data_IF_257335119847
#
_entry.id   IF_257335119847
#
_cell.length_a   1.000
_cell.length_b   1.000
_cell.length_c   1.000
_cell.angle_alpha   90.00
_cell.angle_beta   90.00
_cell.angle_gamma   90.00
#
_symmetry.space_group_name_H-M   'P 1'
#
loop_
_entity.id
_entity.type
_entity.pdbx_description
1 polymer ?
#
# COMPACT_ATOMS: atom_id res chain seq x y z
N UNK A 1 -9.58 -4.34 16.33
CA UNK A 1 -9.32 -5.41 15.82
C UNK A 1 -8.84 -6.27 16.32
N UNK A 2 -7.76 -6.47 17.62
CA UNK A 2 -8.09 -7.01 18.56
C UNK A 2 -9.24 -7.96 19.04
N UNK A 3 -9.65 -6.81 19.60
CA UNK A 3 -11.50 -7.69 20.00
C UNK A 3 -12.38 -8.63 19.00
N UNK A 4 -11.98 -8.09 17.70
CA UNK A 4 -12.81 -8.64 17.06
C UNK A 4 -12.02 -10.01 16.41
N UNK A 5 -10.89 -10.30 16.21
CA UNK A 5 -10.22 -11.50 16.52
C UNK A 5 -10.21 -12.72 17.53
N UNK A 6 -10.38 -11.91 18.51
CA UNK A 6 -10.97 -12.69 19.72
C UNK A 6 -12.25 -13.04 19.84
N UNK A 7 -13.47 -12.29 19.69
CA UNK A 7 -14.72 -12.66 19.31
C UNK A 7 -15.45 -13.38 18.08
N UNK A 8 -14.26 -13.19 16.89
CA UNK A 8 -15.29 -13.78 15.72
C UNK A 8 -15.03 -15.48 16.00
N UNK A 9 -13.94 -15.64 16.56
CA UNK A 9 -13.29 -17.28 16.53
C UNK A 9 -11.99 -17.29 15.67
N UNK A 10 -11.67 -16.08 15.24
CA UNK A 10 -10.79 -16.25 13.96
C UNK A 10 -9.15 -17.14 14.88
N UNK A 11 -9.27 -16.88 16.20
CA UNK A 11 -7.74 -17.57 16.40
C UNK A 11 -8.16 -19.25 16.27
N UNK A 12 -8.70 -19.28 15.22
CA UNK A 12 -8.92 -21.24 15.26
C UNK A 12 -8.98 -21.77 16.65
N UNK A 13 -9.40 -21.32 17.85
CA UNK A 13 -9.03 -22.44 18.98
C UNK A 13 -10.67 -21.69 19.60
N UNK A 14 -11.69 -23.00 20.57
CA UNK A 14 -12.81 -22.53 21.38
C UNK A 14 -11.93 -21.00 22.70
N UNK A 15 -10.95 -21.45 22.75
CA UNK A 15 -10.34 -20.38 24.39
C UNK A 15 -10.80 -18.53 23.21
N UNK A 16 -11.03 -18.24 24.53
CA UNK A 16 -10.42 -16.36 24.21
C UNK A 16 -9.43 -16.16 25.32
N UNK A 17 -8.81 -15.05 24.40
CA UNK A 17 -7.70 -14.58 25.06
C UNK A 17 -8.44 -13.51 25.77
N UNK A 18 -7.78 -13.11 27.72
CA UNK A 18 -7.95 -12.08 28.41
C UNK A 18 -7.58 -11.06 27.96
N UNK A 19 -8.81 -10.16 27.22
CA UNK A 19 -7.74 -8.77 26.36
C UNK A 19 -8.10 -7.30 27.22
N UNK A 20 -7.58 -6.61 27.59
CA UNK A 20 -8.05 -5.23 28.21
C UNK A 20 -7.25 -4.00 26.83
N UNK A 21 -8.12 -3.58 26.90
CA UNK A 21 -7.88 -2.17 25.58
C UNK A 21 -7.96 -0.88 26.20
N UNK A 22 -6.90 -0.12 26.20
CA UNK A 22 -6.72 0.91 26.59
C UNK A 22 -6.59 2.09 25.55
N UNK A 23 -8.07 3.01 25.54
CA UNK A 23 -8.64 3.84 24.34
C UNK A 23 -7.56 4.76 24.64
N UNK A 24 -6.96 5.64 23.26
CA UNK A 24 -6.76 6.51 23.43
C UNK A 24 -7.85 8.05 23.89
N UNK A 25 -7.16 8.99 24.43
CA UNK A 25 -7.74 9.96 24.78
C UNK A 25 -7.31 10.97 23.79
N UNK A 26 -8.79 11.66 23.57
CA UNK A 26 -8.97 12.78 22.62
C UNK A 26 -8.69 12.12 21.20
N UNK A 27 -9.50 11.41 21.00
CA UNK A 27 -8.99 10.77 19.38
C UNK A 27 -10.30 10.23 19.09
N UNK A 28 -10.61 10.51 17.54
CA UNK A 28 -11.66 9.83 16.67
C UNK A 28 -10.92 9.30 15.43
N UNK A 29 -11.88 8.70 15.03
CA UNK A 29 -11.41 8.33 13.44
C UNK A 29 -11.36 9.31 12.21
N UNK A 30 -12.04 10.32 12.89
CA UNK A 30 -11.66 11.88 11.80
C UNK A 30 -10.20 12.28 12.25
N UNK A 31 -9.91 11.64 13.21
CA UNK A 31 -9.00 12.66 13.99
C UNK A 31 -7.51 12.25 12.75
N UNK A 32 -6.96 13.53 12.66
CA UNK A 32 -5.58 13.41 11.64
C UNK A 32 -4.95 13.63 12.76
N UNK A 33 -3.64 12.59 12.42
CA UNK A 33 -2.29 12.28 13.50
C UNK A 33 -1.30 12.47 12.28
N UNK A 34 -0.23 13.65 12.68
CA UNK A 34 0.92 13.75 12.00
C UNK A 34 1.95 13.54 12.84
N UNK A 35 2.35 12.41 12.33
CA UNK A 35 3.47 11.37 13.37
C UNK A 35 4.56 12.38 13.69
N UNK A 36 5.13 12.23 14.76
CA UNK A 36 6.16 13.25 15.51
C UNK A 36 7.41 12.26 14.59
N UNK A 37 7.17 11.20 14.50
CA UNK A 37 8.86 10.55 14.75
C UNK A 37 8.42 9.57 13.64
N UNK A 38 9.43 9.20 12.13
CA UNK A 38 9.60 9.01 11.50
C UNK A 38 8.76 7.11 11.65
N UNK A 39 7.93 6.36 11.16
CA UNK A 39 8.01 4.97 11.49
C UNK A 39 8.82 4.26 11.08
N UNK A 40 9.28 4.28 9.99
CA UNK A 40 10.33 3.67 9.46
C UNK A 40 11.77 4.50 8.62
N UNK A 41 12.67 4.42 8.48
CA UNK A 41 13.72 4.75 7.58
C UNK A 41 13.38 4.96 5.88
N UNK A 42 12.25 4.31 5.45
CA UNK A 42 12.00 3.95 3.94
C UNK A 42 9.99 4.90 4.62
N UNK A 43 9.97 5.42 5.28
CA UNK A 43 8.82 6.09 5.21
C UNK A 43 9.16 7.59 6.45
N UNK A 44 9.99 8.72 5.92
CA UNK A 44 10.75 9.38 5.99
C UNK A 44 9.36 10.63 6.68
N UNK A 45 8.35 10.15 5.97
CA UNK A 45 7.76 11.83 6.19
C UNK A 45 5.69 11.15 5.86
N UNK A 46 5.20 11.94 6.09
CA UNK A 46 3.49 11.92 6.31
C UNK A 46 3.21 11.34 5.13
N UNK A 47 3.77 12.32 3.31
CA UNK A 47 3.81 11.81 1.96
C UNK A 47 3.62 10.29 1.95
N UNK A 48 5.02 9.84 1.96
CA UNK A 48 5.45 8.61 1.71
C UNK A 48 4.56 7.46 3.32
N UNK A 49 3.75 8.15 3.82
CA UNK A 49 2.67 6.96 4.97
C UNK A 49 1.67 7.20 4.52
N UNK A 50 1.08 7.94 4.03
CA UNK A 50 -0.03 8.36 3.00
C UNK A 50 -0.31 7.31 1.57
N UNK A 51 0.65 7.65 0.62
CA UNK A 51 1.08 6.72 -0.32
C UNK A 51 1.61 5.52 -0.02
N UNK A 52 1.86 5.12 0.84
CA UNK A 52 2.24 3.84 1.50
C UNK A 52 0.95 2.38 0.74
N UNK A 53 -0.35 2.58 1.35
CA UNK A 53 -0.78 1.51 1.12
C UNK A 53 -1.36 1.18 -0.83
N UNK A 54 -1.02 1.98 -1.20
CA UNK A 54 -0.94 2.08 -2.88
C UNK A 54 0.23 1.38 -3.46
N UNK A 55 1.49 2.44 -3.05
CA UNK A 55 2.66 2.21 -3.49
C UNK A 55 3.41 0.61 -3.03
N UNK A 56 3.29 0.45 -1.85
CA UNK A 56 3.45 -0.97 -1.38
C UNK A 56 3.62 -2.36 -2.24
N UNK A 57 2.64 -2.55 -2.61
CA UNK A 57 2.00 -3.46 -3.86
C UNK A 57 3.30 -3.49 -4.56
N UNK A 58 4.18 -2.56 -5.10
CA UNK A 58 5.42 -2.72 -5.98
C UNK A 58 6.03 -3.73 -5.51
N UNK A 59 6.28 -4.15 -4.20
CA UNK A 59 6.94 -4.75 -3.48
C UNK A 59 6.61 -6.51 -3.85
N UNK A 60 5.64 -6.50 -4.42
CA UNK A 60 5.58 -7.68 -5.29
C UNK A 60 5.54 -7.68 -6.70
N UNK A 61 6.41 -7.06 -6.82
CA UNK A 61 6.79 -6.61 -8.84
C UNK A 61 8.11 -6.25 -9.19
N UNK A 62 8.40 -6.13 -10.36
CA UNK A 62 9.58 -6.39 -10.95
C UNK A 62 10.26 -4.08 -10.30
N UNK A 63 9.16 -3.74 -10.30
CA UNK A 63 9.63 -2.35 -10.10
C UNK A 63 10.11 -1.33 -9.21
N UNK A 64 11.16 -0.70 -9.04
CA UNK A 64 11.64 0.15 -7.57
C UNK A 64 10.75 1.03 -7.22
N UNK A 65 10.64 0.81 -6.42
CA UNK A 65 9.69 1.91 -5.63
C UNK A 65 10.07 3.18 -4.41
N UNK A 66 11.44 3.69 -4.93
CA UNK A 66 12.60 4.11 -4.51
C UNK A 66 12.88 4.37 -3.31
N UNK A 67 12.91 2.74 -2.71
CA UNK A 67 13.56 2.38 -1.66
C UNK A 67 15.24 2.41 -2.43
N UNK A 68 16.02 3.02 -1.03
CA UNK A 68 17.56 3.68 -1.77
C UNK A 68 17.52 4.54 -2.05
N UNK A 69 16.91 5.52 -2.11
CA UNK A 69 16.87 6.92 -2.38
C UNK A 69 16.73 8.15 -1.44
N UNK A 70 16.28 9.10 -1.72
CA UNK A 70 15.63 10.24 -0.81
C UNK A 70 14.40 10.23 -1.03
N UNK A 71 13.62 9.42 -2.02
CA UNK A 71 12.08 9.09 -1.33
C UNK A 71 11.34 8.12 -1.79
N UNK A 72 11.95 7.14 -0.97
CA UNK A 72 11.49 6.10 -1.13
C UNK A 72 9.84 5.93 -0.41
N UNK A 73 8.89 5.13 -1.00
CA UNK A 73 7.74 5.10 -0.95
C UNK A 73 6.58 6.30 -1.90
N UNK A 74 7.59 7.06 -2.50
CA UNK A 74 7.24 8.63 -2.98
C UNK A 74 7.55 8.74 -4.18
N UNK A 75 7.99 7.80 -5.22
CA UNK A 75 8.00 7.08 -6.46
C UNK A 75 8.35 5.98 -6.89
N UNK A 76 7.66 5.15 -7.96
CA UNK A 76 8.43 4.10 -8.95
C UNK A 76 8.77 4.14 -9.98
N UNK A 77 9.56 3.34 -10.45
CA UNK A 77 9.83 3.29 -12.22
C UNK A 77 11.11 1.95 -11.92
N UNK A 78 11.22 2.06 -13.44
CA UNK A 78 12.13 0.74 -13.70
C UNK A 78 12.99 1.07 -14.94
N UNK A 79 14.06 0.54 -15.15
CA UNK A 79 15.23 0.64 -16.67
C UNK A 79 14.31 0.73 -17.38
N UNK A 80 13.20 0.19 -18.01
CA UNK A 80 12.96 0.06 -19.46
C UNK A 80 11.36 0.29 -19.38
N UNK A 81 11.04 1.72 -18.43
CA UNK A 81 9.51 2.57 -18.53
C UNK A 81 9.83 3.30 -19.15
N UNK A 82 9.10 3.67 -20.06
CA UNK A 82 9.47 4.63 -21.26
C UNK A 82 8.30 5.90 -21.02
N UNK A 83 8.16 7.00 -21.95
CA UNK A 83 7.71 8.09 -21.88
C UNK A 83 7.43 8.97 -20.74
N UNK A 84 8.80 8.83 -19.53
CA UNK A 84 8.97 9.47 -18.46
C UNK A 84 10.38 10.49 -18.82
N UNK A 85 10.38 11.75 -17.60
CA UNK A 85 10.75 12.42 -18.02
C UNK A 85 11.82 11.52 -16.44
N UNK A 86 10.85 11.83 -15.50
CA UNK A 86 11.60 11.61 -14.05
C UNK A 86 12.17 10.60 -13.79
N UNK A 87 13.29 10.68 -13.18
CA UNK A 87 14.01 9.41 -13.29
C UNK A 87 15.38 9.20 -12.19
N UNK A 88 15.33 8.28 -11.75
CA UNK A 88 16.28 7.79 -10.26
C UNK A 88 16.83 6.40 -9.92
N UNK A 89 17.95 6.27 -9.52
CA UNK A 89 18.94 5.07 -9.11
C UNK A 89 18.75 4.38 -7.99
N UNK A 90 18.53 3.93 -7.45
CA UNK A 90 18.45 3.09 -6.22
C UNK A 90 20.07 2.93 -5.91
N UNK A 91 19.94 3.09 -4.77
CA UNK A 91 21.75 3.26 -3.76
C UNK A 91 21.65 2.44 -2.77
N UNK A 92 22.62 1.50 -2.22
CA UNK A 92 22.37 1.01 -0.96
C UNK A 92 22.48 2.13 0.42
N UNK A 93 21.81 2.10 1.06
CA UNK A 93 21.67 3.08 2.24
C UNK A 93 21.12 2.82 4.05
N UNK A 94 21.49 2.95 4.73
CA UNK A 94 21.26 2.27 5.94
C UNK A 94 19.90 1.64 5.96
N UNK A 95 18.98 2.06 5.52
CA UNK A 95 17.62 1.80 5.47
C UNK A 95 17.07 0.72 4.57
N UNK A 96 17.93 0.56 3.61
CA UNK A 96 17.59 -0.14 2.12
C UNK A 96 18.99 -0.61 1.55
N UNK A 97 19.67 -1.59 2.52
CA UNK A 97 21.12 -2.24 2.21
C UNK A 97 21.03 -3.08 0.70
N UNK A 98 20.12 -3.47 0.48
CA UNK A 98 20.21 -4.30 -0.75
C UNK A 98 18.65 -3.60 -1.64
N UNK A 99 18.05 -2.65 -2.38
CA UNK A 99 17.63 -2.03 -2.66
C UNK A 99 17.02 -2.78 -4.23
N UNK A 100 15.71 -2.88 -4.56
CA UNK A 100 15.48 -3.52 -6.28
C UNK A 100 16.21 -2.52 -6.86
N UNK A 101 16.63 -3.08 -7.82
CA UNK A 101 17.15 -2.36 -9.56
C UNK A 101 18.19 -1.81 -8.72
N UNK A 102 19.29 -2.39 -7.53
CA UNK A 102 20.29 -1.20 -6.76
C UNK A 102 21.23 -0.73 -8.20
N UNK A 103 21.72 0.39 -8.11
CA UNK A 103 22.67 0.82 -9.34
C UNK A 103 22.14 0.83 -10.82
N UNK A 104 20.73 0.67 -10.68
CA UNK A 104 20.32 0.34 -12.21
C UNK A 104 19.65 2.10 -12.03
N UNK A 105 19.58 2.63 -13.88
CA UNK A 105 18.68 3.99 -13.99
C UNK A 105 17.16 3.51 -14.04
N UNK A 106 16.17 4.34 -13.16
CA UNK A 106 14.90 3.76 -13.20
C UNK A 106 14.16 5.51 -13.49
N UNK A 107 13.60 4.97 -14.68
CA UNK A 107 12.32 5.65 -15.20
C UNK A 107 11.17 5.90 -14.90
N UNK A 108 10.61 6.80 -14.00
CA UNK A 108 8.84 6.98 -13.93
C UNK A 108 8.35 7.78 -13.63
N UNK A 109 7.65 7.79 -12.40
CA UNK A 109 6.78 9.15 -11.46
C UNK A 109 7.36 9.15 -10.30
N UNK A 110 7.27 10.89 -10.06
CA UNK A 110 7.32 11.27 -8.67
C UNK A 110 6.02 11.84 -8.35
N UNK A 111 6.21 11.25 -7.11
CA UNK A 111 5.19 11.46 -6.22
C UNK A 111 4.90 12.33 -5.31
N UNK A 112 6.01 12.90 -4.77
CA UNK A 112 6.05 13.61 -3.58
C UNK A 112 5.93 14.81 -3.86
N UNK A 113 5.34 14.82 -5.01
CA UNK A 113 4.81 16.21 -5.45
C UNK A 113 3.11 17.03 -5.07
N UNK A 114 2.65 15.48 -5.06
CA UNK A 114 1.44 15.56 -4.96
C UNK A 114 0.66 15.91 -3.69
N UNK A 115 -0.37 16.87 -3.37
CA UNK A 115 -1.05 17.64 -2.62
C UNK A 115 -1.64 16.32 -1.39
N UNK A 116 -0.79 16.35 -0.15
CA UNK A 116 -0.82 15.36 0.79
C UNK A 116 -2.67 15.24 1.06
N UNK A 117 -3.53 15.86 1.19
CA UNK A 117 -5.08 15.76 1.32
C UNK A 117 -5.28 14.90 0.01
N UNK A 118 -5.04 15.63 -1.40
CA UNK A 118 -5.36 14.77 -2.74
C UNK A 118 -5.36 12.91 -2.03
N UNK A 119 -3.26 12.36 -1.72
CA UNK A 119 -3.32 11.28 -1.22
C UNK A 119 -4.03 10.25 -0.40
N UNK A 120 -3.90 11.20 0.70
CA UNK A 120 -4.83 10.96 2.01
C UNK A 120 -6.33 10.51 1.67
N UNK A 121 -6.81 11.66 0.93
CA UNK A 121 -8.15 10.72 0.45
C UNK A 121 -8.16 9.90 -0.47
N UNK A 122 -7.39 9.66 -1.66
CA UNK A 122 -7.27 8.46 -2.62
C UNK A 122 -7.07 7.29 -1.61
N UNK A 123 -5.83 6.92 -0.60
CA UNK A 123 -5.74 6.23 0.74
C UNK A 123 -5.03 4.94 -0.91
N UNK A 124 -6.34 3.86 -0.89
CA UNK A 124 -5.58 2.65 -1.87
C UNK A 124 -5.69 2.51 -2.79
N UNK A 125 -4.96 2.35 -4.00
CA UNK A 125 -5.27 3.47 -5.35
C UNK A 125 -4.26 2.28 -6.37
N UNK A 126 -4.79 1.04 -7.28
CA UNK A 126 -4.80 0.19 -8.10
C UNK A 126 -4.16 1.04 -9.14
N UNK A 127 -4.32 2.05 -9.47
CA UNK A 127 -3.96 3.24 -10.85
C UNK A 127 -2.50 3.39 -11.30
N UNK A 128 -1.52 3.47 -10.08
CA UNK A 128 -0.47 3.02 -10.19
C UNK A 128 0.67 1.97 -10.26
N UNK A 129 0.48 0.71 -10.12
CA UNK A 129 0.57 -0.37 -10.36
C UNK A 129 -0.04 -0.91 -11.89
N UNK A 130 -1.55 -0.64 -11.82
CA UNK A 130 -2.16 -0.99 -13.07
C UNK A 130 -1.18 -0.04 -14.57
N UNK A 131 -0.77 1.19 -14.19
CA UNK A 131 0.30 2.17 -15.15
C UNK A 131 1.21 1.47 -15.38
N UNK A 132 2.16 0.98 -14.57
CA UNK A 132 3.39 -0.02 -14.14
C UNK A 132 3.44 -0.83 -15.17
N UNK A 133 2.23 -1.65 -15.40
CA UNK A 133 2.13 -2.91 -15.66
C UNK A 133 2.00 -2.73 -17.28
N UNK A 134 1.12 -1.70 -17.56
CA UNK A 134 0.50 -1.34 -19.03
C UNK A 134 1.86 -1.09 -19.78
N UNK A 135 2.48 0.11 -18.94
CA UNK A 135 3.95 0.79 -19.79
C UNK A 135 4.67 -0.40 -20.06
N UNK A 136 5.55 -1.32 -19.04
CA UNK A 136 6.12 -2.23 -19.33
C UNK A 136 6.01 -3.55 -20.06
N UNK A 137 4.56 -3.95 -19.91
CA UNK A 137 4.07 -4.85 -20.86
C UNK A 137 4.89 -6.05 -20.98
N UNK A 138 5.23 -6.82 -19.73
CA UNK A 138 6.08 -8.07 -19.26
C UNK A 138 5.66 -9.25 -18.60
N UNK A 139 4.13 -9.08 -19.22
CA UNK A 139 3.34 -10.32 -18.68
C UNK A 139 3.84 -10.93 -17.49
N UNK A 140 3.98 -12.19 -17.29
CA UNK A 140 3.95 -13.18 -16.45
C UNK A 140 5.16 -12.31 -15.25
N UNK A 141 6.72 -11.87 -16.09
CA UNK A 141 7.68 -11.41 -15.57
C UNK A 141 7.31 -10.10 -14.81
N UNK A 142 6.26 -9.26 -14.65
CA UNK A 142 6.03 -8.52 -14.37
C UNK A 142 5.65 -8.46 -12.30
N UNK A 143 5.32 -9.62 -12.35
CA UNK A 143 4.33 -9.84 -10.56
C UNK A 143 5.25 -10.87 -10.28
N UNK A 144 5.32 -10.70 -8.77
CA UNK A 144 6.46 -11.84 -8.19
C UNK A 144 5.18 -12.54 -7.53
N UNK A 145 5.58 -14.03 -6.75
CA UNK A 145 4.37 -14.64 -5.76
C UNK A 145 4.26 -13.57 -4.48
N UNK A 146 5.04 -12.36 -4.11
CA UNK A 146 4.30 -11.84 -3.10
C UNK A 146 3.90 -10.45 -3.32
N UNK A 147 2.98 -10.41 -4.47
CA UNK A 147 2.10 -9.73 -4.78
C UNK A 147 0.76 -9.90 -4.35
N UNK A 148 0.47 -11.30 -4.54
CA UNK A 148 -0.92 -11.92 -3.73
C UNK A 148 -1.28 -11.75 -2.15
N UNK A 149 -0.20 -11.77 -1.75
CA UNK A 149 0.49 -11.62 -0.10
C UNK A 149 -0.12 -10.32 0.63
N UNK A 150 0.56 -9.22 -0.56
CA UNK A 150 0.25 -7.87 -0.33
C UNK A 150 -1.35 -7.81 -0.51
N UNK A 151 -1.97 -7.40 -1.72
CA UNK A 151 -3.35 -7.34 -1.55
C UNK A 151 -4.31 -8.42 -1.30
N UNK A 152 -4.02 -9.63 -0.57
CA UNK A 152 -4.28 -10.38 0.24
C UNK A 152 -5.87 -11.05 -0.30
N UNK A 153 -5.93 -11.33 -1.77
CA UNK A 153 -6.90 -11.88 -2.72
C UNK A 153 -5.57 -12.14 -4.26
N UNK A 154 -6.96 -13.30 -4.67
CA UNK A 154 -6.11 -14.18 -5.74
C UNK A 154 -6.24 -13.48 -6.93
N UNK A 155 -7.67 -12.84 -7.24
CA UNK A 155 -8.36 -12.25 -8.62
C UNK A 155 -7.51 -11.09 -9.15
N UNK A 156 -7.03 -9.95 -8.21
CA UNK A 156 -6.55 -8.86 -8.36
C UNK A 156 -5.45 -8.87 -9.65
N UNK A 157 -4.42 -9.53 -9.15
CA UNK A 157 -3.55 -9.91 -10.53
C UNK A 157 -4.02 -10.46 -11.88
N UNK A 158 -5.01 -11.31 -11.77
CA UNK A 158 -5.79 -11.63 -12.99
C UNK A 158 -6.34 -10.68 -14.06
N UNK A 159 -7.04 -9.94 -12.94
CA UNK A 159 -8.00 -9.08 -13.67
C UNK A 159 -6.96 -7.15 -14.06
N UNK A 160 -5.95 -7.24 -13.33
CA UNK A 160 -5.29 -6.66 -14.34
C UNK A 160 -4.27 -7.01 -15.47
N UNK A 161 -4.17 -8.22 -15.34
CA UNK A 161 -3.11 -9.24 -16.60
C UNK A 161 -4.27 -8.80 -17.70
N UNK A 162 -5.73 -9.25 -17.60
CA UNK A 162 -6.91 -8.94 -18.39
C UNK A 162 -7.55 -7.53 -18.82
N UNK A 163 -6.43 -6.95 -18.70
CA UNK A 163 -7.03 -5.04 -18.92
C UNK A 163 -7.65 -4.44 -17.84
N UNK A 164 -8.14 -5.07 -16.79
CA UNK A 164 -9.03 -4.32 -16.11
C UNK A 164 -8.75 -2.75 -15.43
N UNK A 165 -9.83 -1.98 -15.37
CA UNK A 165 -9.34 -0.56 -14.70
C UNK A 165 -9.12 -1.09 -13.44
N UNK A 166 -9.02 0.18 -12.36
CA UNK A 166 -8.64 0.06 -11.00
C UNK A 166 -10.46 0.17 -10.30
N UNK A 167 -10.68 0.81 -11.02
CA UNK A 167 -12.48 1.01 -11.00
C UNK A 167 -13.46 -0.53 -11.00
N UNK A 168 -13.22 -1.03 -11.78
CA UNK A 168 -13.48 -2.71 -12.26
C UNK A 168 -13.47 -3.68 -11.40
N UNK A 169 -11.97 -3.13 -10.85
CA UNK A 169 -11.37 -4.24 -9.59
C UNK A 169 -11.99 -3.69 -9.17
N UNK A 170 -12.15 -2.44 -8.05
CA UNK A 170 -12.70 -2.17 -6.95
C UNK A 170 -14.05 -2.39 -6.82
N UNK A 171 -15.22 -2.36 -8.16
CA UNK A 171 -16.58 -3.18 -7.74
C UNK A 171 -16.19 -4.46 -7.38
N UNK A 172 -15.37 -5.76 -7.31
CA UNK A 172 -15.28 -6.80 -7.10
C UNK A 172 -15.59 -6.95 -5.80
N UNK A 173 -14.23 -5.92 -5.03
CA UNK A 173 -14.41 -6.11 -3.47
C UNK A 173 -15.77 -5.33 -2.44
N UNK A 174 -16.25 -4.64 -3.64
CA UNK A 174 -17.45 -3.65 -2.84
C UNK A 174 -18.26 -4.59 -1.57
N UNK A 175 -19.02 -5.46 -2.12
CA UNK A 175 -20.04 -6.28 -1.19
C UNK A 175 -19.56 -6.65 -0.04
N UNK A 176 -18.01 -7.19 -0.37
CA UNK A 176 -17.08 -7.87 0.78
C UNK A 176 -16.68 -6.97 1.94
N UNK A 177 -16.24 -5.46 1.24
CA UNK A 177 -16.32 -4.08 2.38
C UNK A 177 -17.16 -3.72 3.03
N UNK A 178 -18.65 -3.82 2.70
CA UNK A 178 -19.77 -3.26 2.90
C UNK A 178 -19.87 -4.60 4.23
N UNK A 179 -19.85 -6.31 3.54
CA UNK A 179 -20.20 -6.97 4.69
C UNK A 179 -19.60 -6.29 5.84
N UNK A 180 -18.06 -6.55 5.69
CA UNK A 180 -17.23 -6.63 6.59
C UNK A 180 -17.65 -4.74 7.89
N UNK A 181 -17.21 -3.94 7.35
CA UNK A 181 -17.81 -2.83 7.64
C UNK A 181 -19.04 -2.80 8.68
N UNK A 182 -20.22 -3.79 8.05
CA UNK A 182 -21.32 -4.28 9.25
C UNK A 182 -20.53 -5.36 10.29
N UNK A 183 -19.55 -6.22 10.22
CA UNK A 183 -19.26 -6.97 11.18
C UNK A 183 -18.17 -5.98 12.12
N UNK A 184 -17.33 -5.26 11.70
CA UNK A 184 -16.90 -4.40 12.32
C UNK A 184 -17.67 -3.56 13.52
N UNK A 185 -18.58 -3.44 13.18
CA UNK A 185 -18.91 -2.07 13.78
C UNK A 185 -19.00 -2.40 15.05
N UNK A 186 -19.71 -3.32 15.92
CA UNK A 186 -19.89 -3.79 17.25
C UNK A 186 -18.28 -3.57 17.96
N UNK A 187 -17.29 -3.65 17.23
CA UNK A 187 -15.68 -3.59 17.50
C UNK A 187 -15.35 -2.20 17.83
N UNK A 188 -15.67 -1.39 17.15
CA UNK A 188 -15.21 -0.42 17.14
C UNK A 188 -15.23 0.24 18.35
N UNK A 189 -14.38 1.21 19.32
CA UNK A 189 -13.79 1.66 20.10
C UNK A 189 -13.82 3.59 20.03
N UNK A 190 -13.97 3.71 18.93
CA UNK A 190 -13.87 5.50 18.58
C UNK A 190 -15.11 6.12 17.45
N UNK A 191 -15.86 6.69 17.58
CA UNK A 191 -16.73 7.26 16.62
C UNK A 191 -16.55 7.61 15.65
N UNK A 192 -17.08 7.42 14.23
CA UNK A 192 -16.58 7.61 13.03
C UNK A 192 -16.54 9.48 12.33
N UNK A 193 -16.83 10.15 13.20
CA UNK A 193 -17.36 11.77 13.24
C UNK A 193 -16.47 12.12 14.25
#
# INVERSE_FOLDING_TARGET
LARMINGEGWLGTKKQCKLTIIPCENYTHATRYRLPIAPSPNLPNMQSVYLYPAICLFEGTCVSLGRGTSLPFQQYGHPQMVGYSHSFTPRSVPGAKHPPLENERCWGIDLSQLPEDSVQKAGFDLSYVINAYRNLNRGDAFFTPFFEKLVGVDYVRTMIEEGCSAAEIKAMWHDDVERFKQQRRPYLLYPNS
#
